data_IF_857570985338
#
_entry.id   IF_857570985338
#
_cell.length_a   1.000
_cell.length_b   1.000
_cell.length_c   1.000
_cell.angle_alpha   90.00
_cell.angle_beta   90.00
_cell.angle_gamma   90.00
#
_symmetry.space_group_name_H-M   'P 1'
#
loop_
_entity.id
_entity.type
_entity.pdbx_description
1 polymer ?
#
# COMPACT_ATOMS: atom_id res chain seq x y z
N UNK A 1 -1.61 -2.88 -8.56
CA UNK A 1 -2.27 -1.25 -8.34
C UNK A 1 -1.17 -0.08 -7.82
N UNK A 2 -0.48 -0.98 -6.66
CA UNK A 2 0.18 0.13 -5.85
C UNK A 2 1.18 1.17 -6.79
N UNK A 3 1.99 0.86 -8.10
CA UNK A 3 2.94 1.13 -8.88
C UNK A 3 2.00 2.00 -9.64
N UNK A 4 0.79 1.69 -10.36
CA UNK A 4 0.11 2.55 -10.93
C UNK A 4 -1.17 3.75 -9.98
N UNK A 5 -1.05 3.68 -8.87
CA UNK A 5 -1.28 4.29 -8.36
C UNK A 5 -0.04 5.92 -8.16
N UNK A 6 0.71 5.52 -7.85
CA UNK A 6 2.42 6.36 -7.86
C UNK A 6 1.80 7.08 -8.61
N UNK A 7 2.48 6.32 -9.69
CA UNK A 7 2.41 7.22 -11.55
C UNK A 7 1.39 7.80 -11.84
N UNK A 8 -0.22 7.23 -11.34
CA UNK A 8 -1.00 8.25 -11.64
C UNK A 8 -1.38 9.47 -10.88
N UNK A 9 -1.01 9.77 -9.69
CA UNK A 9 -1.20 10.62 -8.43
C UNK A 9 0.77 11.66 -8.93
N UNK A 10 1.71 10.96 -9.37
CA UNK A 10 2.14 12.30 -9.84
C UNK A 10 1.63 13.41 -11.09
N UNK A 11 1.17 12.53 -12.10
CA UNK A 11 1.21 12.82 -13.27
C UNK A 11 -0.29 14.28 -12.77
N UNK A 12 -1.13 13.12 -12.24
CA UNK A 12 -2.26 14.36 -11.56
C UNK A 12 -1.63 15.24 -11.32
N UNK A 13 -0.78 15.10 -10.15
CA UNK A 13 -0.52 16.67 -9.51
C UNK A 13 0.42 17.78 -10.74
N UNK A 14 0.76 16.77 -11.47
CA UNK A 14 2.01 18.26 -12.04
C UNK A 14 0.10 18.48 -13.30
N UNK A 15 -0.81 17.96 -13.63
CA UNK A 15 -1.80 18.36 -14.67
C UNK A 15 -2.34 19.74 -13.31
N UNK A 16 -2.60 19.15 -12.17
CA UNK A 16 -3.30 19.98 -11.13
C UNK A 16 -2.26 21.49 -11.25
N UNK A 17 -0.98 21.13 -10.96
CA UNK A 17 0.08 22.30 -10.98
C UNK A 17 -0.37 23.33 -12.09
N UNK A 18 0.06 22.89 -13.13
CA UNK A 18 -0.52 23.15 -14.57
C UNK A 18 -1.72 23.48 -14.67
N UNK A 19 -2.75 23.54 -14.28
CA UNK A 19 -4.52 24.06 -14.49
C UNK A 19 -4.35 25.34 -13.41
N UNK A 20 -3.84 24.80 -12.40
CA UNK A 20 -3.91 25.72 -11.25
C UNK A 20 -3.30 27.32 -11.83
N UNK A 21 -1.70 26.87 -12.40
CA UNK A 21 -1.03 28.15 -12.42
C UNK A 21 -2.04 29.01 -13.37
N UNK A 22 -2.95 28.17 -14.63
CA UNK A 22 -3.35 28.66 -15.55
C UNK A 22 -4.41 29.69 -15.04
N UNK A 23 -5.28 28.81 -14.11
CA UNK A 23 -6.45 29.49 -13.68
C UNK A 23 -6.18 31.12 -12.91
N UNK A 24 -5.14 31.34 -12.13
CA UNK A 24 -4.44 31.89 -11.46
C UNK A 24 -3.77 33.33 -12.15
N UNK A 25 -3.10 32.66 -13.51
CA UNK A 25 -2.88 33.90 -14.43
C UNK A 25 -3.67 34.34 -15.37
N UNK A 26 -4.34 33.29 -15.44
CA UNK A 26 -5.36 33.88 -16.91
C UNK A 26 -4.98 33.79 -17.96
N UNK A 27 -3.45 33.42 -18.12
CA UNK A 27 -3.11 32.77 -19.69
C UNK A 27 -2.25 31.60 -19.60
N UNK A 28 -2.68 30.76 -20.43
CA UNK A 28 -2.35 29.66 -20.94
C UNK A 28 -0.71 29.46 -22.15
N UNK A 29 0.03 29.76 -21.73
CA UNK A 29 1.61 30.03 -21.82
C UNK A 29 1.95 28.16 -21.63
N UNK A 30 1.17 27.37 -22.90
CA UNK A 30 1.70 25.83 -22.72
C UNK A 30 3.05 25.41 -22.48
N UNK A 31 3.88 26.50 -23.66
CA UNK A 31 5.50 26.15 -23.59
C UNK A 31 6.29 26.71 -21.95
N UNK A 32 5.69 27.83 -21.77
CA UNK A 32 6.64 28.04 -20.73
C UNK A 32 5.72 27.24 -19.53
N UNK A 33 4.69 26.76 -19.12
CA UNK A 33 4.48 25.88 -17.72
C UNK A 33 4.85 24.69 -18.37
N UNK A 34 4.76 23.98 -19.67
CA UNK A 34 5.58 22.43 -19.53
C UNK A 34 7.00 22.95 -19.56
N UNK A 35 7.78 24.15 -19.94
CA UNK A 35 9.38 24.10 -19.28
C UNK A 35 9.50 24.10 -17.87
N UNK A 36 8.84 25.00 -17.34
CA UNK A 36 8.93 25.24 -16.07
C UNK A 36 8.58 24.19 -15.03
N UNK A 37 7.30 22.96 -15.20
CA UNK A 37 6.66 22.16 -14.93
C UNK A 37 7.90 20.78 -14.98
N UNK A 38 8.34 20.88 -16.27
CA UNK A 38 9.75 19.56 -16.69
C UNK A 38 10.78 19.88 -15.46
N UNK A 39 11.23 20.87 -15.73
CA UNK A 39 12.53 21.73 -14.86
C UNK A 39 12.03 21.28 -13.33
N UNK A 40 10.76 21.86 -12.93
CA UNK A 40 10.86 20.97 -11.46
C UNK A 40 10.14 19.75 -11.43
N UNK A 41 9.77 18.81 -12.36
CA UNK A 41 9.81 17.51 -12.25
C UNK A 41 11.19 16.85 -12.06
N UNK A 42 12.33 17.50 -13.21
CA UNK A 42 13.22 17.15 -12.79
C UNK A 42 14.41 16.94 -11.80
N UNK A 43 14.14 18.83 -11.07
CA UNK A 43 15.05 19.01 -10.05
C UNK A 43 14.42 17.91 -8.73
N UNK A 44 13.01 18.08 -8.74
CA UNK A 44 12.69 17.36 -7.83
C UNK A 44 12.87 15.50 -7.52
N UNK A 45 12.77 15.11 -8.96
CA UNK A 45 13.75 13.89 -8.62
C UNK A 45 14.86 13.65 -8.63
N UNK A 46 15.82 14.89 -8.92
CA UNK A 46 17.48 14.81 -8.65
C UNK A 46 17.50 14.97 -7.52
N UNK A 47 16.59 16.06 -6.55
CA UNK A 47 16.77 16.33 -5.04
C UNK A 47 16.69 14.66 -4.16
N UNK A 48 15.19 14.10 -4.90
CA UNK A 48 15.25 13.37 -4.06
C UNK A 48 15.63 11.78 -4.13
N UNK A 49 16.68 11.60 -5.19
CA UNK A 49 17.53 10.64 -5.55
C UNK A 49 18.56 10.85 -4.35
N UNK A 50 19.44 12.32 -4.46
CA UNK A 50 20.50 12.53 -3.84
C UNK A 50 20.11 12.45 -2.25
N UNK A 51 18.52 12.87 -1.83
CA UNK A 51 18.03 12.72 0.05
C UNK A 51 18.14 11.39 -0.13
N UNK A 52 17.61 10.25 -0.87
CA UNK A 52 17.87 9.04 -0.63
C UNK A 52 18.99 8.22 -0.77
N UNK A 53 19.70 8.84 -1.35
CA UNK A 53 21.36 7.97 -1.89
C UNK A 53 21.68 8.59 -0.50
N UNK A 54 21.63 9.53 -0.07
CA UNK A 54 22.24 10.21 1.47
C UNK A 54 21.78 8.95 2.90
N UNK A 55 20.43 9.20 2.86
CA UNK A 55 19.56 8.42 3.54
C UNK A 55 19.82 7.24 3.44
N UNK A 56 19.96 6.62 2.19
CA UNK A 56 20.34 5.07 2.29
C UNK A 56 21.84 4.65 2.65
N UNK A 57 22.54 5.66 2.72
CA UNK A 57 24.36 5.35 3.37
C UNK A 57 24.47 5.83 5.13
N UNK A 58 23.08 7.00 5.14
CA UNK A 58 23.31 6.55 6.79
C UNK A 58 22.67 5.59 7.41
N UNK A 59 21.47 4.97 6.62
CA UNK A 59 20.65 3.66 6.87
C UNK A 59 21.48 3.02 7.61
N UNK A 60 23.33 2.62 6.58
CA UNK A 60 24.02 1.01 6.73
C UNK A 60 24.67 0.98 7.54
N UNK A 61 24.64 2.58 8.45
CA UNK A 61 25.80 2.91 9.66
C UNK A 61 25.01 2.69 10.88
N UNK A 62 23.68 2.78 10.93
CA UNK A 62 22.21 2.08 11.81
C UNK A 62 21.94 0.83 12.01
N UNK A 63 22.38 0.24 13.23
CA UNK A 63 22.01 -1.14 13.81
C UNK A 63 20.77 -1.22 14.73
N UNK A 64 20.01 0.04 15.01
CA UNK A 64 18.78 -0.20 15.76
C UNK A 64 17.25 0.42 15.40
N UNK A 65 17.05 -1.05 15.14
CA UNK A 65 15.65 -0.93 14.58
C UNK A 65 14.77 0.96 14.93
N UNK A 66 14.76 0.81 16.12
CA UNK A 66 14.07 2.29 16.56
C UNK A 66 14.48 3.64 15.55
N UNK A 67 15.88 3.87 15.49
CA UNK A 67 16.71 4.73 15.15
C UNK A 67 16.30 4.50 13.49
N UNK A 68 16.82 3.47 12.57
CA UNK A 68 16.88 3.61 11.41
C UNK A 68 14.92 3.42 11.14
N UNK A 69 14.14 3.29 11.96
CA UNK A 69 12.63 3.73 11.58
C UNK A 69 12.39 5.19 11.63
N UNK A 70 12.81 5.98 12.79
CA UNK A 70 12.51 7.10 12.65
C UNK A 70 13.57 8.00 11.57
N UNK A 71 14.79 7.43 11.42
CA UNK A 71 15.38 8.22 10.16
C UNK A 71 14.31 7.54 8.78
N UNK A 72 13.81 6.68 8.74
CA UNK A 72 13.01 6.36 7.64
C UNK A 72 11.63 7.64 7.43
N UNK A 73 11.36 7.42 8.57
CA UNK A 73 10.01 8.83 8.66
C UNK A 73 10.28 10.00 8.47
N UNK A 74 11.53 10.45 9.11
CA UNK A 74 11.71 11.95 8.95
C UNK A 74 12.41 12.03 7.28
N UNK A 75 12.91 10.88 6.55
CA UNK A 75 13.46 11.28 5.03
C UNK A 75 12.48 12.07 4.23
N UNK A 76 11.33 11.28 3.98
CA UNK A 76 10.06 12.06 3.04
C UNK A 76 10.10 13.48 3.24
N UNK A 77 10.15 14.33 4.35
CA UNK A 77 9.91 15.42 4.92
C UNK A 77 11.18 16.20 4.63
N UNK A 78 12.28 15.72 4.72
CA UNK A 78 14.02 16.05 4.32
C UNK A 78 13.80 16.43 2.94
N UNK A 79 13.22 15.22 1.84
CA UNK A 79 13.31 15.30 0.66
C UNK A 79 12.52 16.36 -0.12
N UNK A 80 11.16 16.41 0.84
CA UNK A 80 10.29 17.45 0.49
C UNK A 80 10.62 18.86 0.65
N UNK A 81 10.88 19.24 1.69
CA UNK A 81 11.94 20.02 2.08
C UNK A 81 13.13 20.75 1.69
N UNK A 82 13.64 19.94 1.13
CA UNK A 82 14.85 20.39 0.45
C UNK A 82 14.58 20.58 -1.21
N UNK A 83 13.45 19.72 -1.79
CA UNK A 83 12.97 20.36 -3.45
C UNK A 83 12.27 21.33 -2.96
N UNK A 84 11.26 21.84 -1.78
CA UNK A 84 10.56 22.88 -1.95
C UNK A 84 11.72 24.13 -2.35
N UNK A 85 12.74 24.37 -1.16
CA UNK A 85 13.88 25.08 -1.46
C UNK A 85 14.64 25.93 -2.66
N UNK A 86 14.58 24.54 -3.66
CA UNK A 86 15.20 24.94 -4.59
C UNK A 86 14.21 25.08 -5.56
N UNK A 87 12.42 25.78 -5.29
CA UNK A 87 11.81 25.70 -5.97
C UNK A 87 11.40 23.98 -7.43
N UNK A 88 11.98 22.90 -6.50
CA UNK A 88 11.52 21.58 -7.09
C UNK A 88 10.21 21.25 -6.99
N UNK A 89 9.74 19.58 -7.57
CA UNK A 89 8.77 19.55 -6.85
C UNK A 89 8.68 18.54 -5.87
N UNK A 90 8.44 18.82 -4.54
CA UNK A 90 8.17 18.30 -3.40
C UNK A 90 8.06 16.97 -3.39
N UNK A 91 6.54 16.77 -4.18
CA UNK A 91 6.07 15.22 -4.10
C UNK A 91 6.81 14.08 -4.83
N UNK A 92 7.64 14.97 -5.95
CA UNK A 92 8.48 13.95 -6.78
C UNK A 92 9.62 13.81 -6.06
N UNK A 93 10.36 14.54 -5.42
CA UNK A 93 11.13 13.97 -4.61
C UNK A 93 11.28 13.38 -3.18
N UNK A 94 9.75 13.09 -2.87
CA UNK A 94 9.74 12.43 -1.90
C UNK A 94 9.33 10.58 -2.66
N UNK A 95 9.06 10.97 -3.92
CA UNK A 95 8.53 9.39 -4.69
C UNK A 95 9.77 8.68 -5.00
N UNK A 96 10.94 9.93 -5.50
CA UNK A 96 12.12 9.68 -5.93
C UNK A 96 12.88 8.99 -4.91
N UNK A 97 12.98 9.36 -3.53
CA UNK A 97 13.30 9.29 -2.55
C UNK A 97 12.94 7.42 -2.11
N UNK A 98 11.84 7.14 -1.77
CA UNK A 98 11.53 6.00 -1.57
C UNK A 98 11.39 5.06 -2.25
N UNK A 99 11.15 5.25 -4.09
CA UNK A 99 12.03 4.22 -4.86
C UNK A 99 12.71 3.58 -4.52
N UNK A 100 14.06 4.81 -4.72
CA UNK A 100 15.41 4.88 -3.94
C UNK A 100 15.67 3.74 -2.88
N UNK A 101 15.10 3.84 -1.59
CA UNK A 101 14.86 3.04 -0.68
C UNK A 101 14.45 1.95 -1.01
N UNK A 102 13.52 1.70 -1.65
CA UNK A 102 12.86 0.33 -1.61
C UNK A 102 14.29 -0.71 -2.01
N UNK A 103 15.31 -0.37 -3.18
CA UNK A 103 16.29 -0.97 -3.72
C UNK A 103 17.41 -1.48 -2.51
N UNK A 104 17.47 -0.84 -1.46
CA UNK A 104 18.20 -1.40 0.01
C UNK A 104 17.44 -2.07 0.88
N UNK A 105 15.98 -2.50 0.71
CA UNK A 105 15.39 -3.41 1.22
C UNK A 105 16.20 -4.55 2.26
N UNK A 106 16.84 -5.07 1.09
CA UNK A 106 17.69 -6.09 1.51
C UNK A 106 18.52 -6.37 2.55
N UNK A 107 18.94 -5.34 3.14
CA UNK A 107 20.29 -5.04 3.89
C UNK A 107 19.36 -4.58 5.41
N UNK A 108 18.31 -4.42 5.66
CA UNK A 108 17.49 -3.92 6.63
C UNK A 108 17.43 -5.63 7.60
N UNK A 109 17.68 -5.88 8.65
CA UNK A 109 17.09 -6.89 9.55
C UNK A 109 15.97 -7.17 10.00
N UNK A 110 15.53 -8.22 9.97
CA UNK A 110 14.05 -9.02 9.83
C UNK A 110 13.31 -8.13 11.03
N UNK A 111 13.66 -8.23 12.03
CA UNK A 111 12.96 -7.69 13.29
C UNK A 111 13.03 -5.76 12.84
N UNK A 112 13.43 -4.87 12.28
CA UNK A 112 12.92 -3.85 11.74
C UNK A 112 12.46 -3.55 10.56
N UNK A 113 12.48 -4.78 9.96
CA UNK A 113 11.56 -4.66 8.81
C UNK A 113 10.01 -4.88 9.31
N UNK A 114 9.19 -5.74 10.18
CA UNK A 114 8.29 -6.32 10.51
C UNK A 114 7.87 -5.09 11.91
N UNK A 115 8.87 -4.36 12.45
CA UNK A 115 8.26 -3.43 12.85
C UNK A 115 7.94 -1.96 12.11
N UNK A 116 8.92 -2.02 10.85
CA UNK A 116 8.26 -1.17 10.13
C UNK A 116 7.22 -0.95 9.45
N UNK A 117 7.23 -2.05 9.18
CA UNK A 117 5.41 -2.49 8.50
C UNK A 117 4.39 -1.99 9.53
N UNK A 118 4.30 -2.47 10.02
CA UNK A 118 3.52 -2.35 11.40
C UNK A 118 3.10 -0.62 11.43
N UNK A 119 4.44 0.10 11.92
CA UNK A 119 4.22 0.99 11.88
C UNK A 119 3.50 2.13 10.96
N UNK A 120 3.99 1.96 9.69
CA UNK A 120 3.54 1.88 8.36
C UNK A 120 2.43 1.55 8.02
N UNK A 121 1.71 1.24 8.44
CA UNK A 121 0.11 0.56 8.47
C UNK A 121 -0.77 1.28 9.28
N UNK A 122 0.12 1.05 10.64
CA UNK A 122 -1.01 2.54 11.63
C UNK A 122 -0.98 3.68 11.38
N UNK A 123 0.08 3.67 10.64
CA UNK A 123 0.38 5.82 10.90
C UNK A 123 -0.51 6.29 9.27
N UNK A 124 -0.57 5.21 8.38
CA UNK A 124 -1.14 5.44 7.09
C UNK A 124 -2.79 5.83 7.60
N UNK A 125 -3.03 4.12 8.44
CA UNK A 125 -3.98 4.33 8.89
C UNK A 125 -4.93 5.68 9.59
N UNK A 126 -4.40 5.87 10.41
CA UNK A 126 -4.55 7.06 11.61
C UNK A 126 -4.42 8.60 10.42
N UNK A 127 -3.36 8.41 9.50
CA UNK A 127 -3.41 9.38 8.63
C UNK A 127 -4.85 9.81 7.53
N UNK A 128 -4.63 8.84 6.90
CA UNK A 128 -6.06 8.71 6.26
C UNK A 128 -7.81 8.80 6.97
N UNK A 129 -7.42 8.23 7.97
CA UNK A 129 -8.91 8.70 8.98
C UNK A 129 -8.83 10.25 9.33
N UNK A 130 -7.47 10.64 9.94
CA UNK A 130 -7.15 11.96 9.76
C UNK A 130 -7.89 13.10 8.94
N UNK A 131 -7.55 13.17 8.02
CA UNK A 131 -7.89 13.56 6.72
C UNK A 131 -9.29 13.40 6.24
N UNK A 132 -9.95 12.11 6.48
CA UNK A 132 -11.51 12.27 6.41
C UNK A 132 -12.33 13.13 7.37
N UNK A 133 -11.88 13.04 8.35
CA UNK A 133 -12.21 13.88 9.54
C UNK A 133 -12.09 15.20 9.58
N UNK A 134 -10.97 15.80 9.00
CA UNK A 134 -10.55 17.23 8.80
C UNK A 134 -11.43 17.57 7.27
N UNK A 135 -11.75 16.79 6.37
CA UNK A 135 -12.55 16.96 5.30
C UNK A 135 -13.92 16.81 5.65
N UNK A 136 -14.60 16.25 6.36
CA UNK A 136 -16.37 15.60 6.71
C UNK A 136 -16.49 18.05 7.58
N UNK A 137 -15.30 18.02 8.55
CA UNK A 137 -15.51 19.13 9.04
C UNK A 137 -15.94 20.39 8.02
N UNK A 138 -14.78 20.17 7.19
CA UNK A 138 -14.66 21.49 6.44
C UNK A 138 -16.23 21.19 5.29
N UNK A 139 -16.61 20.15 4.61
CA UNK A 139 -17.97 20.43 3.86
C UNK A 139 -19.12 21.25 4.30
N UNK A 140 -19.29 20.99 5.71
CA UNK A 140 -20.42 21.83 5.52
C UNK A 140 -20.37 23.75 5.21
N UNK A 141 -18.54 24.28 5.55
CA UNK A 141 -18.33 25.44 4.88
C UNK A 141 -18.63 25.76 3.59
N UNK A 142 -17.75 24.64 2.60
CA UNK A 142 -17.89 24.63 1.78
C UNK A 142 -19.46 24.05 0.75
N UNK A 143 -20.40 23.76 1.51
CA UNK A 143 -21.52 23.87 0.94
C UNK A 143 -22.22 25.06 0.82
N UNK A 144 -21.85 25.68 1.91
CA UNK A 144 -22.85 26.73 2.80
C UNK A 144 -22.14 28.07 1.69
N UNK A 145 -20.68 27.76 1.25
CA UNK A 145 -19.86 28.68 0.21
C UNK A 145 -20.68 28.39 -1.00
N UNK A 146 -21.19 27.63 -2.02
CA UNK A 146 -22.03 27.44 -2.50
C UNK A 146 -22.78 28.50 -2.97
N UNK A 147 -22.63 29.69 -3.52
CA UNK A 147 -23.72 30.55 -4.07
C UNK A 147 -24.81 30.33 -5.43
N UNK A 148 -25.43 30.47 -5.68
CA UNK A 148 -26.83 30.48 -6.65
C UNK A 148 -27.12 29.15 -7.30
N UNK A 149 -26.59 27.83 -5.94
CA UNK A 149 -26.73 26.89 -6.96
C UNK A 149 -27.50 26.12 -6.02
N UNK A 150 -28.70 25.40 -6.54
CA UNK A 150 -29.65 24.15 -5.76
C UNK A 150 -28.82 23.26 -5.55
N UNK A 151 -29.65 22.29 -4.09
CA UNK A 151 -29.15 21.03 -4.20
C UNK A 151 -29.32 19.99 -5.35
N UNK A 152 -30.38 20.10 -5.67
CA UNK A 152 -30.37 19.08 -7.06
C UNK A 152 -29.10 19.36 -8.18
N UNK A 153 -29.05 20.83 -8.51
CA UNK A 153 -27.74 20.60 -9.25
C UNK A 153 -26.43 19.98 -8.90
N UNK A 154 -26.21 20.61 -7.48
CA UNK A 154 -24.96 19.82 -7.19
C UNK A 154 -24.81 18.58 -7.17
N UNK A 155 -26.19 17.86 -6.76
CA UNK A 155 -26.51 16.18 -6.65
C UNK A 155 -26.32 15.81 -8.27
N UNK A 156 -26.45 16.76 -9.18
CA UNK A 156 -26.27 16.25 -10.91
C UNK A 156 -25.05 16.33 -10.61
N UNK A 157 -24.53 17.11 -10.81
CA UNK A 157 -23.24 17.69 -10.86
C UNK A 157 -22.08 16.54 -10.34
N UNK A 158 -22.11 16.44 -9.28
CA UNK A 158 -21.67 15.16 -8.53
C UNK A 158 -21.94 13.62 -8.89
N UNK A 159 -22.87 13.88 -9.50
CA UNK A 159 -23.68 12.30 -10.39
C UNK A 159 -23.05 12.38 -11.60
N UNK A 160 -23.07 13.59 -12.43
CA UNK A 160 -22.61 13.53 -13.30
C UNK A 160 -20.32 13.26 -13.30
N UNK A 161 -19.68 13.70 -12.93
CA UNK A 161 -18.34 13.95 -12.32
C UNK A 161 -18.18 12.22 -12.36
N UNK A 162 -18.60 11.66 -10.92
CA UNK A 162 -18.58 10.23 -10.75
C UNK A 162 -18.83 9.45 -11.60
N UNK A 163 -19.93 9.16 -12.36
CA UNK A 163 -20.38 9.00 -13.21
C UNK A 163 -18.88 8.73 -14.35
N UNK A 164 -18.50 9.98 -14.86
CA UNK A 164 -17.70 10.07 -15.90
C UNK A 164 -16.10 9.39 -15.59
N UNK A 165 -16.09 9.62 -13.90
CA UNK A 165 -14.66 9.32 -13.75
C UNK A 165 -14.80 7.45 -13.46
N UNK A 166 -15.76 7.18 -13.50
CA UNK A 166 -15.75 5.71 -13.19
C UNK A 166 -16.12 4.85 -14.63
N UNK A 167 -16.87 5.47 -15.76
CA UNK A 167 -16.65 5.50 -16.95
C UNK A 167 -15.10 4.97 -17.50
N UNK A 168 -14.67 6.16 -17.26
CA UNK A 168 -13.06 6.67 -17.73
C UNK A 168 -12.12 5.64 -17.41
N UNK A 169 -12.34 5.23 -15.91
CA UNK A 169 -11.66 4.44 -15.30
C UNK A 169 -11.73 2.74 -16.17
N UNK A 170 -12.98 2.58 -16.02
CA UNK A 170 -13.49 1.13 -17.05
C UNK A 170 -12.72 1.03 -18.49
N UNK A 171 -13.17 2.14 -18.55
CA UNK A 171 -12.56 2.38 -20.33
C UNK A 171 -11.17 2.35 -20.43
N UNK A 172 -10.42 2.58 -19.66
CA UNK A 172 -8.80 2.23 -19.51
C UNK A 172 -7.63 1.57 -18.80
N UNK A 173 -8.98 0.95 -18.18
CA UNK A 173 -8.03 -0.18 -17.88
C UNK A 173 -7.57 -1.70 -18.32
N UNK A 174 -8.99 -1.53 -19.38
CA UNK A 174 -8.49 -2.90 -20.38
C UNK A 174 -8.15 -2.55 -21.44
N UNK A 175 -7.71 -1.60 -21.88
CA UNK A 175 -6.49 -1.63 -22.88
C UNK A 175 -5.19 -1.22 -22.01
N UNK A 176 -5.24 -0.58 -21.01
CA UNK A 176 -3.48 -0.87 -19.97
C UNK A 176 -3.43 -1.90 -20.44
N UNK A 177 -4.10 -3.16 -19.56
CA UNK A 177 -4.17 -4.62 -19.38
C UNK A 177 -3.84 -5.28 -20.65
N UNK A 178 -4.04 -4.99 -22.13
CA UNK A 178 -3.86 -5.40 -23.32
C UNK A 178 -2.59 -4.96 -23.90
N UNK A 179 -2.19 -3.37 -23.91
CA UNK A 179 -1.45 -2.98 -24.84
C UNK A 179 0.12 -3.31 -24.27
N UNK A 180 0.74 -3.49 -23.22
CA UNK A 180 1.98 -4.35 -22.83
C UNK A 180 2.26 -5.64 -23.37
N UNK A 181 1.00 -6.23 -23.16
CA UNK A 181 1.19 -8.15 -23.97
C UNK A 181 0.45 -8.13 -25.36
N UNK A 182 1.38 -6.78 -25.89
CA UNK A 182 1.32 -7.02 -27.44
C UNK A 182 2.92 -7.77 -27.74
N UNK A 183 3.58 -7.30 -26.65
CA UNK A 183 4.87 -7.84 -27.06
C UNK A 183 4.84 -9.41 -26.16
N UNK A 184 5.55 -10.25 -27.20
CA UNK A 184 5.37 -11.70 -26.99
C UNK A 184 6.08 -11.94 -25.47
N UNK A 185 7.19 -11.78 -25.10
CA UNK A 185 7.98 -11.28 -24.19
C UNK A 185 7.23 -11.22 -22.69
N UNK A 186 6.33 -9.81 -22.73
CA UNK A 186 5.52 -10.09 -21.78
C UNK A 186 4.30 -10.98 -21.46
N UNK A 187 3.46 -11.42 -22.99
CA UNK A 187 2.57 -12.21 -22.84
C UNK A 187 2.97 -13.58 -22.34
N UNK A 188 3.78 -14.20 -22.43
CA UNK A 188 4.90 -15.59 -21.76
C UNK A 188 4.88 -15.29 -20.02
N UNK A 189 4.88 -14.10 -19.78
CA UNK A 189 5.69 -13.80 -18.37
C UNK A 189 4.56 -13.64 -17.35
N UNK A 190 3.27 -13.08 -18.06
CA UNK A 190 2.22 -12.33 -17.42
C UNK A 190 0.82 -12.33 -18.24
N UNK A 191 0.44 -13.58 -18.24
CA UNK A 191 -1.30 -13.97 -19.36
C UNK A 191 -1.97 -12.70 -18.88
N UNK A 192 -2.64 -12.75 -19.81
CA UNK A 192 -4.02 -11.64 -19.81
C UNK A 192 -4.79 -12.20 -19.09
N UNK A 193 -4.81 -11.24 -17.55
CA UNK A 193 -5.70 -11.44 -16.52
C UNK A 193 -7.39 -11.73 -16.79
N UNK A 194 -8.16 -12.57 -16.59
CA UNK A 194 -9.26 -12.79 -17.31
C UNK A 194 -10.26 -11.30 -17.11
N UNK A 195 -11.37 -11.44 -18.38
CA UNK A 195 -12.04 -9.63 -18.28
C UNK A 195 -13.03 -9.53 -16.31
N UNK A 196 -13.01 -10.52 -16.06
CA UNK A 196 -13.53 -10.86 -14.25
C UNK A 196 -12.70 -9.68 -13.42
N UNK A 197 -11.46 -10.21 -13.79
CA UNK A 197 -10.40 -9.95 -12.86
C UNK A 197 -10.02 -8.56 -13.39
N UNK A 198 -10.06 -8.11 -13.95
CA UNK A 198 -10.27 -6.34 -15.19
C UNK A 198 -11.27 -5.83 -14.54
N UNK A 199 -12.22 -5.69 -14.46
CA UNK A 199 -13.52 -5.30 -13.82
C UNK A 199 -13.51 -5.25 -12.11
N UNK A 200 -13.20 -5.91 -11.94
CA UNK A 200 -12.90 -5.85 -9.93
C UNK A 200 -11.42 -4.65 -9.89
N UNK A 201 -10.13 -4.92 -10.99
CA UNK A 201 -9.51 -3.73 -10.76
C UNK A 201 -9.93 -2.58 -10.99
N UNK A 202 -10.64 -2.64 -12.11
CA UNK A 202 -11.46 -0.76 -12.78
C UNK A 202 -12.46 -0.33 -11.56
N UNK A 203 -13.11 -1.35 -10.68
CA UNK A 203 -13.91 -0.90 -10.10
C UNK A 203 -13.50 -0.28 -8.42
N UNK A 204 -12.44 -1.40 -8.22
CA UNK A 204 -11.56 -1.63 -7.30
C UNK A 204 -10.12 -0.41 -7.04
N UNK A 205 -10.92 0.97 -7.63
CA UNK A 205 -9.78 1.85 -7.90
C UNK A 205 -10.34 3.19 -7.16
N UNK A 206 -9.94 2.59 -5.54
CA UNK A 206 -10.71 3.90 -4.81
C UNK A 206 -9.62 5.00 -4.92
N UNK A 207 -9.93 6.27 -4.80
CA UNK A 207 -9.56 7.75 -4.71
C UNK A 207 -9.11 7.93 -3.21
N UNK A 208 -7.90 8.20 -3.08
CA UNK A 208 -7.08 8.77 -1.81
C UNK A 208 -7.27 9.81 -1.53
N UNK A 209 -6.64 10.42 -0.41
CA UNK A 209 -6.57 11.43 0.33
C UNK A 209 -5.39 12.53 -0.65
N UNK A 210 -5.09 12.33 -1.48
CA UNK A 210 -4.46 13.26 -2.31
C UNK A 210 -5.39 13.85 -3.17
N UNK A 211 -6.12 13.48 -3.74
CA UNK A 211 -7.36 14.07 -4.62
C UNK A 211 -7.91 15.58 -3.88
N UNK A 212 -7.61 15.12 -2.34
CA UNK A 212 -9.04 16.09 -1.62
C UNK A 212 -7.82 16.94 -1.41
N UNK A 213 -6.34 16.57 -0.43
CA UNK A 213 -5.56 17.64 -0.62
C UNK A 213 -5.11 18.59 -1.42
N UNK A 214 -5.41 18.19 -2.71
CA UNK A 214 -5.02 19.13 -3.95
C UNK A 214 -6.38 19.78 -3.91
N UNK A 215 -7.52 19.58 -3.65
CA UNK A 215 -8.81 20.37 -3.87
C UNK A 215 -8.67 21.09 -2.49
N UNK A 216 -8.20 21.15 -1.45
CA UNK A 216 -8.03 21.88 -0.83
C UNK A 216 -7.18 23.11 -0.70
N UNK A 217 -5.95 22.75 -1.84
CA UNK A 217 -4.79 23.65 -1.77
C UNK A 217 -5.02 24.37 -2.92
N UNK A 218 -5.96 24.17 -3.50
CA UNK A 218 -6.69 25.29 -4.47
C UNK A 218 -6.36 27.08 -4.09
N UNK A 219 -5.74 27.72 -4.46
CA UNK A 219 -5.78 29.44 -3.72
C UNK A 219 -7.12 30.17 -3.58
N UNK A 220 -7.19 30.62 -2.37
CA UNK A 220 -8.35 31.49 -2.39
C UNK A 220 -8.71 32.67 -3.37
N UNK A 221 -7.73 33.20 -3.61
CA UNK A 221 -7.42 34.19 -4.76
C UNK A 221 -6.63 33.80 -6.00
N UNK A 222 -6.97 34.71 -6.91
CA UNK A 222 -6.26 35.07 -8.75
C UNK A 222 -5.03 35.75 -8.13
N UNK A 223 -3.62 35.99 -9.26
CA UNK A 223 -2.81 36.97 -9.27
C UNK A 223 -3.72 38.58 -9.66
N UNK A 224 -5.00 38.70 -10.17
CA UNK A 224 -5.94 39.82 -9.86
C UNK A 224 -6.20 40.43 -8.29
N UNK A 225 -6.31 39.44 -7.39
CA UNK A 225 -7.21 39.84 -6.12
C UNK A 225 -8.59 39.47 -6.10
N UNK A 226 -8.77 38.59 -7.16
CA UNK A 226 -10.31 38.44 -7.33
C UNK A 226 -10.70 37.07 -6.42
N UNK A 227 -11.52 36.40 -6.33
CA UNK A 227 -11.84 34.91 -5.42
C UNK A 227 -11.29 34.25 -6.69
N UNK A 228 -10.99 32.82 -6.55
CA UNK A 228 -10.57 31.65 -7.15
C UNK A 228 -12.26 31.76 -7.99
N UNK A 229 -12.00 31.13 -9.28
CA UNK A 229 -13.50 30.96 -9.81
C UNK A 229 -14.38 29.53 -9.38
N UNK A 230 -15.21 29.27 -9.09
CA UNK A 230 -15.90 28.02 -8.39
C UNK A 230 -15.10 27.32 -7.28
N UNK A 231 -14.29 27.97 -6.88
CA UNK A 231 -13.11 27.19 -5.47
C UNK A 231 -13.92 26.12 -4.81
N UNK A 232 -15.28 26.58 -4.40
CA UNK A 232 -16.04 25.51 -3.57
C UNK A 232 -16.67 24.65 -4.03
N UNK A 233 -17.20 25.05 -5.58
CA UNK A 233 -17.49 23.68 -6.26
C UNK A 233 -16.67 22.68 -6.54
N UNK A 234 -15.44 23.00 -6.45
CA UNK A 234 -14.25 21.88 -7.40
C UNK A 234 -13.59 20.86 -5.54
N UNK A 235 -14.12 21.61 -4.98
CA UNK A 235 -13.49 21.39 -3.70
C UNK A 235 -14.65 19.82 -2.77
N UNK A 236 -16.09 20.73 -3.53
CA UNK A 236 -17.18 19.63 -3.17
C UNK A 236 -17.37 18.32 -4.39
N UNK A 237 -16.97 18.65 -5.46
CA UNK A 237 -17.21 17.71 -6.24
C UNK A 237 -16.00 16.76 -6.18
N UNK A 238 -14.44 16.95 -5.77
CA UNK A 238 -13.45 16.22 -5.21
C UNK A 238 -13.85 15.53 -4.04
N UNK A 239 -15.07 15.99 -3.22
CA UNK A 239 -15.36 15.49 -2.16
C UNK A 239 -16.11 13.86 -2.33
N UNK A 240 -16.97 14.75 -3.41
CA UNK A 240 -18.42 13.84 -3.77
C UNK A 240 -17.85 12.43 -4.73
N UNK A 241 -16.13 12.72 -5.21
CA UNK A 241 -15.80 11.75 -5.69
C UNK A 241 -14.91 10.51 -4.63
N UNK A 242 -14.82 11.12 -3.68
CA UNK A 242 -14.28 10.55 -2.77
C UNK A 242 -14.89 9.20 -1.94
N UNK A 243 -15.85 10.57 -2.18
CA UNK A 243 -17.06 9.46 -0.71
C UNK A 243 -17.95 8.49 -1.52
N UNK A 244 -17.84 8.90 -2.82
CA UNK A 244 -19.13 7.36 -4.05
C UNK A 244 -17.83 6.81 -4.15
N UNK A 245 -16.17 6.87 -4.07
CA UNK A 245 -15.31 5.44 -4.58
C UNK A 245 -15.12 4.50 -2.88
N UNK A 246 -15.23 5.79 -1.97
CA UNK A 246 -14.54 4.86 -1.21
C UNK A 246 -15.90 4.27 -0.62
N UNK A 247 -16.83 4.86 -0.57
CA UNK A 247 -18.24 4.17 0.36
C UNK A 247 -19.04 3.07 -0.89
N UNK A 248 -19.24 3.98 -2.28
CA UNK A 248 -20.12 3.49 -2.97
C UNK A 248 -19.17 2.37 -3.60
N UNK A 249 -17.92 2.28 -3.78
CA UNK A 249 -17.26 0.83 -4.75
C UNK A 249 -16.81 0.05 -3.68
N UNK A 250 -16.31 0.89 -2.34
CA UNK A 250 -15.96 0.07 -1.15
C UNK A 250 -17.00 -1.32 -0.70
N UNK A 251 -18.36 -0.91 -0.31
CA UNK A 251 -19.27 -1.48 -0.29
C UNK A 251 -19.42 -2.42 -1.08
N UNK A 252 -19.72 -2.29 -2.23
CA UNK A 252 -20.59 -2.94 -3.11
C UNK A 252 -19.34 -4.04 -4.16
N UNK A 253 -18.14 -3.96 -3.83
CA UNK A 253 -16.83 -4.62 -3.95
C UNK A 253 -16.69 -6.02 -3.77
N UNK A 254 -17.13 -6.71 -2.68
CA UNK A 254 -17.23 -7.41 -2.15
C UNK A 254 -18.61 -8.61 -3.12
N UNK A 255 -19.81 -8.05 -2.99
CA UNK A 255 -20.87 -7.97 -3.54
C UNK A 255 -20.41 -8.12 -5.19
N UNK A 256 -19.72 -7.28 -6.02
CA UNK A 256 -19.38 -7.38 -7.18
C UNK A 256 -18.59 -8.95 -7.75
N UNK A 257 -17.66 -9.32 -6.54
CA UNK A 257 -16.57 -10.39 -6.24
C UNK A 257 -17.46 -11.69 -6.41
N UNK A 258 -18.31 -11.51 -5.39
CA UNK A 258 -19.31 -12.66 -5.72
C UNK A 258 -20.14 -13.06 -6.37
N UNK A 259 -20.48 -11.89 -7.59
CA UNK A 259 -21.29 -11.99 -8.86
C UNK A 259 -20.32 -12.52 -9.61
N UNK A 260 -18.98 -12.09 -9.65
CA UNK A 260 -18.38 -12.54 -10.98
C UNK A 260 -17.61 -13.81 -10.68
N UNK A 261 -18.55 -14.54 -9.81
CA UNK A 261 -17.58 -16.25 -9.39
C UNK A 261 -16.13 -16.21 -8.90
N UNK A 262 -15.14 -14.93 -8.81
CA UNK A 262 -14.30 -14.87 -8.49
C UNK A 262 -13.83 -15.52 -6.71
N UNK A 263 -13.07 -16.50 -6.85
CA UNK A 263 -12.70 -17.53 -5.77
C UNK A 263 -11.30 -17.33 -5.68
N UNK A 264 -10.61 -17.34 -4.37
CA UNK A 264 -9.62 -16.98 -3.81
C UNK A 264 -8.48 -18.07 -4.58
N UNK A 265 -8.57 -19.33 -5.61
CA UNK A 265 -8.76 -20.50 -5.38
C UNK A 265 -7.60 -20.55 -6.78
N UNK A 266 -7.65 -20.15 -7.98
CA UNK A 266 -7.03 -21.13 -8.94
C UNK A 266 -5.95 -20.38 -9.87
N UNK A 267 -6.04 -18.54 -9.72
CA UNK A 267 -5.20 -18.08 -10.76
C UNK A 267 -4.66 -16.74 -10.35
N UNK A 268 -5.39 -16.01 -8.64
CA UNK A 268 -5.20 -15.12 -8.10
C UNK A 268 -3.89 -15.05 -7.33
N UNK A 269 -2.95 -13.79 -6.82
CA UNK A 269 -2.32 -13.36 -6.00
C UNK A 269 -1.98 -14.29 -4.67
N UNK A 270 -2.76 -15.18 -4.87
CA UNK A 270 -2.83 -16.13 -3.57
C UNK A 270 -2.52 -17.61 -3.81
N UNK A 271 -2.41 -17.83 -5.23
CA UNK A 271 -2.13 -18.89 -6.05
C UNK A 271 -0.44 -18.49 -6.53
N UNK A 272 -0.18 -17.48 -6.79
CA UNK A 272 1.06 -17.32 -6.80
C UNK A 272 1.79 -17.08 -5.51
N UNK A 273 1.50 -16.70 -4.92
CA UNK A 273 2.01 -17.10 -3.55
C UNK A 273 2.59 -18.34 -3.01
N UNK A 274 1.46 -18.88 -3.44
CA UNK A 274 1.23 -20.18 -2.94
C UNK A 274 2.86 -21.34 -3.57
N UNK A 275 2.72 -20.88 -4.93
CA UNK A 275 3.42 -21.71 -6.12
C UNK A 275 4.72 -20.89 -5.61
N UNK A 276 5.05 -19.70 -5.19
CA UNK A 276 6.65 -18.86 -4.94
C UNK A 276 6.70 -19.96 -3.60
N UNK A 277 5.75 -20.06 -2.34
CA UNK A 277 6.58 -20.57 -1.14
C UNK A 277 6.78 -21.79 -1.42
N UNK A 278 6.09 -22.93 -2.14
CA UNK A 278 6.82 -23.93 -2.56
C UNK A 278 8.09 -24.23 -2.86
N UNK A 279 8.14 -23.41 -4.02
CA UNK A 279 9.20 -23.03 -4.52
C UNK A 279 10.70 -22.66 -3.82
N UNK A 280 10.15 -21.70 -3.15
CA UNK A 280 10.89 -21.49 -1.55
C UNK A 280 11.76 -22.55 -0.95
N UNK A 281 10.61 -23.27 -1.01
CA UNK A 281 10.86 -24.59 0.56
C UNK A 281 12.03 -25.67 -0.36
N UNK A 282 11.08 -25.33 -1.67
CA UNK A 282 12.02 -26.39 -2.61
C UNK A 282 13.74 -25.89 -2.52
N UNK A 283 14.22 -25.19 -2.80
CA UNK A 283 15.35 -24.01 -2.98
C UNK A 283 15.82 -24.58 -1.52
N UNK A 284 15.21 -24.38 -0.18
CA UNK A 284 16.00 -24.64 0.54
C UNK A 284 15.92 -25.89 1.00
N UNK A 285 15.14 -26.70 0.79
CA UNK A 285 15.29 -28.15 0.76
C UNK A 285 16.93 -28.86 -0.15
N UNK A 286 17.29 -28.30 -1.49
CA UNK A 286 18.40 -27.96 -2.11
C UNK A 286 19.47 -27.53 -1.46
N UNK A 287 19.29 -26.74 -0.78
CA UNK A 287 20.50 -26.15 -0.04
C UNK A 287 21.24 -26.95 1.31
N UNK A 288 19.66 -27.60 2.40
CA UNK A 288 20.23 -28.62 3.20
C UNK A 288 20.57 -29.89 2.58
N UNK A 289 19.97 -30.31 1.37
CA UNK A 289 20.87 -31.37 0.49
C UNK A 289 22.46 -31.35 -0.06
N UNK A 290 22.76 -30.16 -0.01
CA UNK A 290 24.03 -29.81 -0.71
C UNK A 290 25.27 -29.74 0.91
N UNK A 291 24.28 -29.87 1.91
CA UNK A 291 25.31 -29.11 3.52
C UNK A 291 26.05 -30.86 3.74
N UNK A 292 26.99 -30.73 3.84
CA UNK A 292 27.59 -31.98 4.51
C UNK A 292 28.15 -31.97 5.82
N UNK A 293 27.27 -32.38 6.63
CA UNK A 293 27.70 -32.32 7.98
C UNK A 293 28.94 -31.91 8.94
N UNK A 294 29.41 -33.00 8.19
CA UNK A 294 31.10 -33.43 8.50
C UNK A 294 31.87 -32.19 8.09
N UNK A 295 31.73 -31.78 7.06
CA UNK A 295 32.96 -30.73 6.46
C UNK A 295 32.05 -29.20 6.79
N UNK A 296 31.13 -29.55 7.02
CA UNK A 296 30.52 -27.70 7.19
C UNK A 296 30.29 -27.44 8.70
N UNK A 297 30.89 -28.17 9.45
CA UNK A 297 31.06 -28.52 10.65
C UNK A 297 29.52 -28.42 11.76
N UNK A 298 28.14 -28.85 11.01
CA UNK A 298 27.17 -28.69 11.07
C UNK A 298 26.49 -29.75 12.15
N UNK A 299 25.46 -29.81 13.33
CA UNK A 299 25.31 -31.14 13.38
C UNK A 299 24.00 -31.86 12.76
N UNK A 300 24.61 -32.87 11.95
CA UNK A 300 23.22 -33.55 11.28
C UNK A 300 21.91 -33.54 11.73
N UNK A 301 21.60 -33.19 13.19
CA UNK A 301 20.65 -34.00 13.67
C UNK A 301 19.68 -32.43 13.40
N UNK A 302 20.49 -30.89 13.19
CA UNK A 302 20.11 -29.68 12.86
C UNK A 302 18.68 -30.01 11.10
N UNK A 303 20.34 -30.20 10.37
CA UNK A 303 20.01 -30.51 9.38
C UNK A 303 18.97 -31.22 8.82
N UNK A 304 18.76 -32.14 9.60
CA UNK A 304 17.66 -33.14 9.32
C UNK A 304 16.39 -32.71 10.19
N UNK A 305 16.10 -31.75 10.86
CA UNK A 305 15.36 -31.16 11.66
C UNK A 305 14.46 -30.16 10.75
N UNK A 306 15.96 -29.13 10.15
CA UNK A 306 15.11 -28.69 9.22
C UNK A 306 14.29 -28.72 8.18
N UNK A 307 15.08 -29.74 7.58
CA UNK A 307 14.67 -30.82 6.10
C UNK A 307 13.23 -31.30 6.38
N UNK A 308 13.14 -31.64 8.11
CA UNK A 308 12.00 -32.35 7.87
C UNK A 308 10.64 -30.97 8.13
N UNK A 309 11.39 -30.14 8.64
CA UNK A 309 10.42 -29.16 8.78
C UNK A 309 9.67 -28.62 7.30
N UNK A 310 10.56 -28.61 6.23
CA UNK A 310 10.66 -27.94 4.82
C UNK A 310 9.64 -28.82 3.87
N UNK A 311 9.75 -29.66 4.32
CA UNK A 311 8.82 -31.23 3.93
C UNK A 311 7.76 -31.39 3.88
N UNK A 312 7.64 -31.17 5.90
CA UNK A 312 5.92 -31.17 6.28
C UNK A 312 5.05 -29.73 5.59
N UNK A 313 5.81 -28.48 5.85
CA UNK A 313 5.71 -27.46 4.97
C UNK A 313 4.56 -27.83 3.24
N UNK A 314 5.79 -28.21 2.75
CA UNK A 314 5.78 -28.51 1.13
C UNK A 314 4.43 -29.39 1.09
N UNK A 315 4.02 -30.67 1.93
CA UNK A 315 3.11 -31.59 2.00
C UNK A 315 2.05 -30.87 2.13
N UNK A 316 1.97 -30.23 3.30
CA UNK A 316 1.05 -29.01 3.75
C UNK A 316 0.50 -27.98 2.64
N UNK A 317 1.17 -27.54 1.83
CA UNK A 317 0.92 -26.53 0.55
C UNK A 317 0.30 -27.15 -0.73
N UNK A 318 0.74 -28.90 -0.81
CA UNK A 318 -0.25 -29.62 -1.59
C UNK A 318 -1.49 -30.20 -1.24
N UNK A 319 -1.79 -30.02 0.07
CA UNK A 319 -2.88 -30.79 0.63
C UNK A 319 -3.69 -29.96 0.74
N UNK A 320 -3.36 -28.37 1.02
CA UNK A 320 -4.31 -26.88 0.63
C UNK A 320 -4.44 -26.96 -0.95
N UNK A 321 -4.22 -27.63 -2.30
CA UNK A 321 -4.23 -27.48 -3.51
C UNK A 321 -5.25 -28.44 -4.02
N UNK A 322 -5.55 -29.69 -3.24
CA UNK A 322 -6.00 -30.63 -3.13
C UNK A 322 -7.48 -30.26 -3.15
N UNK A 323 -7.70 -29.86 -1.12
CA UNK A 323 -8.21 -30.32 -0.67
C UNK A 323 -9.84 -29.12 -0.27
N UNK A 324 -9.07 -27.93 -1.41
CA UNK A 324 -10.36 -26.62 -1.51
C UNK A 324 -11.36 -26.65 -0.33
N UNK A 325 -11.25 -26.80 0.65
CA UNK A 325 -12.44 -27.38 1.85
C UNK A 325 -11.97 -26.31 3.37
N UNK A 326 -12.79 -24.91 3.23
CA UNK A 326 -12.63 -24.32 4.11
C UNK A 326 -12.68 -24.74 5.67
N UNK A 327 -13.53 -26.02 5.52
CA UNK A 327 -13.96 -26.73 7.07
C UNK A 327 -12.50 -26.90 7.69
N UNK A 328 -11.93 -27.60 7.27
CA UNK A 328 -10.51 -27.98 7.83
C UNK A 328 -9.65 -27.03 8.54
N UNK A 329 -9.61 -25.54 7.75
CA UNK A 329 -8.60 -24.82 8.40
C UNK A 329 -9.06 -23.66 9.82
N UNK A 330 -10.84 -23.95 9.63
CA UNK A 330 -11.50 -23.45 10.76
C UNK A 330 -10.98 -24.28 11.62
N UNK A 331 -11.72 -25.50 11.86
CA UNK A 331 -10.83 -26.46 13.13
C UNK A 331 -9.89 -26.26 13.45
N UNK A 332 -8.70 -26.18 12.53
CA UNK A 332 -7.10 -26.14 12.58
C UNK A 332 -7.00 -24.88 13.51
N UNK A 333 -7.37 -23.42 13.18
CA UNK A 333 -7.55 -22.24 13.69
C UNK A 333 -8.26 -22.43 15.14
N UNK A 334 -9.43 -22.88 15.44
CA UNK A 334 -9.77 -22.94 16.26
C UNK A 334 -9.04 -23.86 17.42
N UNK A 335 -8.41 -24.81 17.28
CA UNK A 335 -7.26 -25.90 18.07
C UNK A 335 -6.15 -24.84 18.17
N UNK A 336 -5.41 -23.92 17.11
CA UNK A 336 -4.18 -23.37 17.49
C UNK A 336 -4.94 -22.70 18.99
N UNK A 337 -5.84 -21.69 19.20
CA UNK A 337 -6.28 -20.80 19.53
C UNK A 337 -6.62 -20.85 21.31
N UNK A 338 -7.33 -22.77 20.88
CA UNK A 338 -7.19 -23.03 22.69
C UNK A 338 -6.06 -23.23 22.96
N UNK A 339 -5.15 -24.27 21.95
CA UNK A 339 -3.84 -24.62 22.30
C UNK A 339 -2.89 -22.87 23.14
N UNK A 340 -3.18 -21.95 22.44
CA UNK A 340 -2.84 -20.96 23.01
C UNK A 340 -2.87 -20.22 24.30
N UNK A 341 -4.29 -20.22 24.34
CA UNK A 341 -5.10 -20.03 25.36
C UNK A 341 -4.56 -20.60 26.57
N UNK A 342 -4.56 -22.33 26.20
CA UNK A 342 -4.61 -23.06 27.82
C UNK A 342 -2.72 -22.40 27.83
N UNK A 343 -1.99 -22.02 27.05
CA UNK A 343 -0.40 -21.71 27.14
C UNK A 343 -0.70 -20.20 28.29
N UNK A 344 -1.62 -19.42 27.39
CA UNK A 344 -1.19 -18.23 28.39
C UNK A 344 -2.09 -17.92 29.54
N UNK A 345 -2.82 -19.08 30.19
CA UNK A 345 -3.58 -19.19 31.42
C UNK A 345 -2.79 -19.60 32.04
N UNK A 346 -1.80 -20.70 31.62
CA UNK A 346 -0.37 -21.28 32.49
C UNK A 346 0.51 -20.30 32.57
N UNK A 347 1.10 -19.28 31.76
CA UNK A 347 1.76 -18.38 31.97
C UNK A 347 1.47 -17.65 33.06
N UNK A 348 0.18 -17.24 33.18
CA UNK A 348 -0.59 -16.38 34.13
C UNK A 348 -0.56 -16.84 35.44
N UNK A 349 -0.85 -18.42 35.30
CA UNK A 349 -0.88 -19.15 36.86
C UNK A 349 0.52 -19.15 37.47
N UNK A 350 1.67 -19.22 36.36
CA UNK A 350 3.00 -18.85 36.55
C UNK A 350 3.41 -17.86 37.60
N UNK A 351 3.11 -16.89 37.08
CA UNK A 351 3.52 -15.41 37.19
C UNK A 351 2.80 -15.07 38.36
N UNK A 352 1.60 -15.57 38.69
CA UNK A 352 1.03 -15.83 40.16
C UNK A 352 1.47 -16.12 41.43
N UNK A 353 1.99 -17.23 40.84
CA UNK A 353 2.71 -18.28 41.80
C UNK A 353 4.10 -17.84 41.91
N UNK A 354 4.58 -16.47 41.64
CA UNK A 354 6.34 -16.11 41.38
C UNK A 354 7.32 -17.09 40.81
N UNK A 355 7.03 -18.07 40.42
CA UNK A 355 7.57 -18.92 39.54
C UNK A 355 8.35 -18.57 38.29
N UNK A 356 7.69 -17.49 37.45
CA UNK A 356 8.32 -16.61 36.58
C UNK A 356 8.24 -15.24 37.28
N UNK A 357 9.43 -14.26 36.75
CA UNK A 357 9.31 -12.82 37.17
C UNK A 357 8.31 -11.95 35.84
N UNK A 358 7.83 -11.12 36.34
CA UNK A 358 7.47 -9.99 35.14
C UNK A 358 7.82 -9.71 33.93
N UNK A 359 9.23 -9.77 33.81
CA UNK A 359 9.99 -9.34 32.75
C UNK A 359 9.75 -10.73 31.95
N UNK A 360 10.38 -11.84 32.59
CA UNK A 360 10.10 -13.65 31.98
C UNK A 360 8.57 -13.41 31.27
N UNK A 361 7.67 -13.39 31.68
CA UNK A 361 6.31 -13.62 31.63
C UNK A 361 5.86 -12.55 30.66
N UNK A 362 6.30 -11.39 30.35
CA UNK A 362 6.53 -11.15 29.37
C UNK A 362 6.59 -10.97 28.23
N UNK A 363 7.97 -11.43 28.17
CA UNK A 363 8.31 -12.06 27.13
C UNK A 363 8.44 -13.35 26.71
N UNK A 364 7.44 -14.26 27.27
CA UNK A 364 6.98 -15.70 26.48
C UNK A 364 5.86 -15.64 26.44
N UNK A 365 4.96 -14.14 26.26
CA UNK A 365 3.85 -13.36 26.23
C UNK A 365 4.25 -13.04 24.40
N UNK A 366 4.68 -12.44 24.69
CA UNK A 366 5.00 -11.66 23.48
C UNK A 366 5.85 -13.21 22.28
N UNK A 367 6.35 -13.96 23.02
CA UNK A 367 7.51 -14.93 21.64
C UNK A 367 5.62 -15.73 21.35
N UNK A 368 4.43 -16.62 22.28
CA UNK A 368 3.34 -16.58 22.24
C UNK A 368 2.53 -15.64 21.04
N UNK A 369 2.00 -14.42 20.80
CA UNK A 369 2.06 -13.54 20.16
C UNK A 369 2.46 -13.57 18.84
N UNK A 370 4.11 -13.63 18.62
CA UNK A 370 4.56 -13.94 17.57
C UNK A 370 4.00 -15.51 16.84
N UNK A 371 3.84 -16.47 17.62
CA UNK A 371 3.68 -18.03 17.15
C UNK A 371 1.96 -17.83 16.50
N UNK A 372 1.18 -17.16 17.24
CA UNK A 372 -0.25 -16.77 17.12
C UNK A 372 -0.15 -16.00 15.09
N UNK A 373 0.32 -15.13 15.60
CA UNK A 373 0.64 -14.08 14.09
C UNK A 373 1.22 -15.16 12.63
N UNK A 374 2.23 -15.88 13.42
CA UNK A 374 2.42 -16.48 12.75
C UNK A 374 1.54 -17.86 11.80
N UNK A 375 1.24 -18.53 12.67
CA UNK A 375 0.08 -19.36 12.63
C UNK A 375 -1.53 -19.02 11.75
N UNK A 376 -1.78 -18.00 12.37
CA UNK A 376 -2.57 -16.90 11.50
C UNK A 376 -2.12 -16.72 10.23
N UNK A 377 -0.97 -16.35 9.84
CA UNK A 377 -0.22 -15.68 8.10
C UNK A 377 -0.64 -16.96 7.35
N UNK A 378 -0.20 -18.40 8.30
CA UNK A 378 -0.55 -19.77 8.04
C UNK A 378 -1.68 -20.35 7.91
N UNK A 379 -2.83 -19.21 7.83
CA UNK A 379 -4.32 -19.62 7.50
C UNK A 379 -4.51 -19.50 5.91
N UNK A 380 -5.09 -20.50 5.46
CA UNK A 380 -5.81 -20.26 4.03
C UNK A 380 -7.08 -19.54 4.29
N UNK A 381 -6.65 -18.31 3.38
CA UNK A 381 -7.67 -17.24 2.96
C UNK A 381 -8.99 -17.70 2.88
#
# INVERSE_FOLDING_TARGET
>A
LEGEGLLNDATALVLYRVAVAAAVSGTLSIGEAGVELAVSAVGGTAVGLAVGFIGSRVLRRVSEAPVENTVKLLLPYVAWLAAERVHASGVLAVLACGLLMTRHWGSISSGARLQARQLWDWLVFVLEGLSFVLVGVQLRTVVDGIEGRSLADLALAAAAVNLVVIAVRMALVFPASWLPRLSARLRERDPYPGWRYLTVIGWAGMRGVVTLALALAIPTEVAGGGPFPDRNLVVFLAFSVIVVSLVGEGLTLPLLIRRLGLTADDDGPAGDGRKALARLSEVALDHLDAIDPETDGVPAELVERLRERYRARLAHLDQQAEDGHQDGSRAYAGLVHDVLGAQREELRRLREQGTVTAEVARRLDHDLDVEEDRLERERPG
#
